data_IF_402368097227
#
_entry.id   IF_402368097227
#
_cell.length_a   1.000
_cell.length_b   1.000
_cell.length_c   1.000
_cell.angle_alpha   90.00
_cell.angle_beta   90.00
_cell.angle_gamma   90.00
#
_symmetry.space_group_name_H-M   'P 1'
#
loop_
_entity.id
_entity.type
_entity.pdbx_description
1 polymer ?
#
# COMPACT_ATOMS: atom_id res chain seq x y z
N UNK A 1 5.53 -15.71 -8.99
CA UNK A 1 3.97 -14.80 -9.14
C UNK A 1 2.69 -15.61 -8.54
N UNK A 2 2.47 -15.42 -7.32
CA UNK A 2 1.37 -16.24 -6.61
C UNK A 2 0.10 -15.83 -6.57
N UNK A 3 0.16 -15.79 -7.34
CA UNK A 3 -1.64 -15.30 -8.37
C UNK A 3 -2.29 -16.82 -8.00
N UNK A 4 -1.44 -17.72 -8.02
CA UNK A 4 -2.46 -19.23 -8.48
C UNK A 4 -1.74 -20.32 -7.24
N UNK A 5 -1.16 -19.35 -6.21
CA UNK A 5 -0.55 -20.64 -5.37
C UNK A 5 -1.03 -20.33 -3.98
N UNK A 6 -1.33 -21.69 -3.40
CA UNK A 6 -2.24 -21.50 -1.98
C UNK A 6 -0.97 -21.64 -0.92
N UNK A 7 -0.96 -21.17 -0.34
CA UNK A 7 -0.39 -21.24 0.78
C UNK A 7 -0.37 -22.42 1.58
N UNK A 8 -0.13 -23.67 1.71
CA UNK A 8 0.55 -24.62 2.71
C UNK A 8 0.24 -24.35 3.79
N UNK A 9 -0.68 -24.67 4.56
CA UNK A 9 -1.15 -24.27 6.13
C UNK A 9 -0.66 -25.32 6.94
N UNK A 10 0.19 -26.51 6.09
CA UNK A 10 0.65 -27.64 7.43
C UNK A 10 1.76 -26.84 7.65
N UNK A 11 2.34 -26.06 6.84
CA UNK A 11 3.72 -25.27 6.84
C UNK A 11 4.57 -24.82 9.10
N UNK A 12 5.12 -25.12 9.13
CA UNK A 12 5.80 -24.64 10.26
C UNK A 12 5.76 -22.72 9.89
N UNK A 13 5.33 -22.07 10.90
CA UNK A 13 5.37 -20.40 10.19
C UNK A 13 5.78 -19.71 12.07
N UNK A 14 6.16 -18.44 12.23
CA UNK A 14 6.72 -17.97 12.85
C UNK A 14 5.13 -17.55 14.30
N UNK A 15 4.43 -17.27 13.51
CA UNK A 15 3.13 -17.09 14.16
C UNK A 15 2.47 -18.32 15.10
N UNK A 16 2.55 -19.51 14.61
CA UNK A 16 2.42 -20.80 15.01
C UNK A 16 3.22 -21.16 16.35
N UNK A 17 4.32 -20.96 16.11
CA UNK A 17 5.45 -20.78 17.33
C UNK A 17 5.17 -20.15 18.16
N UNK A 18 5.07 -18.65 17.71
CA UNK A 18 4.38 -17.95 19.01
C UNK A 18 2.97 -18.06 19.73
N UNK A 19 1.87 -18.59 19.31
CA UNK A 19 1.16 -19.15 19.77
C UNK A 19 1.40 -20.17 20.48
N UNK A 20 2.54 -20.91 20.20
CA UNK A 20 2.30 -22.52 21.16
C UNK A 20 3.33 -21.58 22.43
N UNK A 21 4.04 -20.72 22.11
CA UNK A 21 4.54 -20.27 22.99
C UNK A 21 3.81 -19.22 24.10
N UNK A 22 2.64 -19.01 23.92
CA UNK A 22 1.99 -18.40 24.77
C UNK A 22 1.46 -17.13 24.27
N UNK A 23 2.28 -16.53 23.22
CA UNK A 23 1.51 -15.02 22.35
C UNK A 23 -0.07 -15.07 22.03
N UNK A 24 -0.09 -14.13 22.13
CA UNK A 24 -1.49 -13.79 21.17
C UNK A 24 -0.97 -13.63 19.87
N UNK A 25 -1.84 -13.76 19.05
CA UNK A 25 -1.30 -13.17 17.50
C UNK A 25 -2.32 -12.90 16.48
N UNK A 26 -2.08 -11.71 15.67
CA UNK A 26 -3.42 -11.23 14.85
C UNK A 26 -2.02 -10.63 13.32
N UNK A 27 -2.75 -10.88 12.54
CA UNK A 27 -2.84 -10.20 11.30
C UNK A 27 -3.63 -10.03 10.72
N UNK A 28 -3.15 -8.40 10.26
CA UNK A 28 -4.49 -7.57 9.51
C UNK A 28 -3.85 -6.28 8.66
N UNK A 29 -4.62 -6.50 7.51
CA UNK A 29 -4.27 -6.16 6.12
C UNK A 29 -4.14 -7.25 5.12
N UNK A 30 -2.55 -6.44 4.27
CA UNK A 30 -2.95 -7.31 3.13
C UNK A 30 -2.42 -8.70 3.22
N UNK A 31 -3.42 -9.93 2.86
CA UNK A 31 -2.31 -11.26 3.48
C UNK A 31 -2.07 -12.18 1.87
N UNK A 32 -3.12 -11.49 0.69
CA UNK A 32 -2.71 -12.49 -0.86
C UNK A 32 -2.19 -13.84 -0.93
N UNK A 33 -2.47 -14.57 -0.18
CA UNK A 33 -1.68 -16.19 -0.18
C UNK A 33 -3.13 -17.25 -0.60
N UNK A 34 -4.52 -16.62 -0.77
CA UNK A 34 -5.39 -17.53 -1.63
C UNK A 34 -6.14 -18.26 -0.11
N UNK A 35 -5.16 -19.01 0.53
CA UNK A 35 -5.62 -19.68 1.88
C UNK A 35 -6.18 -18.82 2.86
N UNK A 36 -7.05 -18.72 4.17
CA UNK A 36 -6.89 -18.39 4.77
C UNK A 36 -6.06 -17.98 5.88
N UNK A 37 -5.71 -17.27 6.73
CA UNK A 37 -4.18 -16.86 7.49
C UNK A 37 -4.67 -18.05 8.60
N UNK A 38 -3.68 -18.55 9.00
CA UNK A 38 -3.31 -19.98 10.20
C UNK A 38 -2.71 -19.57 11.21
N UNK A 39 -2.61 -20.08 12.25
CA UNK A 39 -1.34 -19.70 13.28
C UNK A 39 -1.77 -17.78 13.79
N UNK A 40 -2.60 -17.27 13.91
CA UNK A 40 -3.63 -15.92 14.17
C UNK A 40 -4.81 -16.37 15.16
N UNK A 41 -4.85 -15.73 16.50
CA UNK A 41 -6.20 -15.75 17.40
C UNK A 41 -7.22 -14.83 16.68
N UNK A 42 -6.28 -14.22 16.18
CA UNK A 42 -7.43 -13.34 15.30
C UNK A 42 -6.56 -12.39 13.90
N UNK A 43 -7.64 -12.10 12.84
CA UNK A 43 -7.59 -12.31 11.29
C UNK A 43 -8.68 -11.48 10.81
N UNK A 44 -8.21 -10.33 10.06
CA UNK A 44 -8.94 -9.50 9.30
C UNK A 44 -7.74 -8.95 8.33
N UNK A 45 -8.37 -9.76 6.86
CA UNK A 45 -7.33 -9.16 5.80
C UNK A 45 -7.99 -8.85 4.62
N UNK A 46 -7.06 -8.21 3.57
CA UNK A 46 -7.83 -7.82 2.56
C UNK A 46 -7.68 -9.10 1.43
N UNK A 47 -8.69 -9.11 0.22
CA UNK A 47 -9.25 -10.43 -0.25
C UNK A 47 -7.68 -9.35 -1.78
N UNK A 48 -7.18 -10.90 -2.10
CA UNK A 48 -6.55 -10.68 -2.96
C UNK A 48 -4.98 -9.46 -2.82
N UNK A 49 -5.30 -8.44 -4.07
CA UNK A 49 -4.39 -7.17 -3.79
C UNK A 49 -4.97 -5.99 -2.92
N UNK A 50 -6.27 -6.34 -2.60
CA UNK A 50 -6.94 -5.43 -2.45
C UNK A 50 -7.47 -4.05 -2.86
N UNK A 51 -8.20 -3.37 -2.75
CA UNK A 51 -8.30 -1.47 -3.03
C UNK A 51 -8.43 -0.97 -2.13
N UNK A 52 -7.85 0.49 -2.04
CA UNK A 52 -7.43 1.71 -1.53
C UNK A 52 -9.01 2.36 -0.45
N UNK A 53 -9.87 2.23 -1.31
CA UNK A 53 -11.12 3.24 -0.84
C UNK A 53 -12.17 2.07 -0.67
N UNK A 54 -13.13 1.93 0.82
CA UNK A 54 -13.87 1.64 0.96
C UNK A 54 -13.89 -0.48 0.79
N UNK A 55 -12.38 -1.23 1.24
CA UNK A 55 -12.13 -2.46 0.60
C UNK A 55 -13.33 -3.20 1.31
N UNK A 56 -13.31 -4.72 1.05
CA UNK A 56 -14.35 -5.48 1.49
C UNK A 56 -12.59 -6.01 2.36
N UNK A 57 -13.33 -6.68 3.10
CA UNK A 57 -12.04 -7.62 4.43
C UNK A 57 -12.67 -8.83 4.31
N UNK A 58 -11.92 -9.59 4.67
CA UNK A 58 -12.29 -10.93 5.39
C UNK A 58 -11.75 -11.55 6.50
N UNK A 59 -12.85 -12.06 7.11
CA UNK A 59 -12.18 -12.59 8.89
C UNK A 59 -12.78 -13.93 8.94
N UNK A 60 -12.38 -14.30 10.09
CA UNK A 60 -12.89 -15.76 10.62
C UNK A 60 -14.84 -16.16 9.99
N UNK A 61 -15.30 -15.20 9.98
CA UNK A 61 -17.04 -14.81 9.99
C UNK A 61 -17.40 -14.72 8.50
N UNK A 62 -16.33 -14.47 7.95
CA UNK A 62 -16.66 -14.04 6.20
C UNK A 62 -16.38 -12.62 5.95
N UNK A 63 -17.02 -11.90 5.03
CA UNK A 63 -16.69 -10.93 4.58
C UNK A 63 -17.42 -10.05 5.27
N UNK A 64 -16.65 -8.74 5.33
CA UNK A 64 -16.85 -7.45 5.91
C UNK A 64 -16.83 -6.33 5.27
N UNK A 65 -17.84 -5.63 5.21
CA UNK A 65 -17.86 -4.34 4.35
C UNK A 65 -16.77 -3.44 5.21
N UNK A 66 -16.06 -2.39 4.20
CA UNK A 66 -15.51 -1.28 5.58
C UNK A 66 -15.57 0.02 4.67
N UNK A 67 -15.71 1.09 5.03
CA UNK A 67 -15.57 2.34 4.58
C UNK A 67 -14.80 3.12 5.01
N UNK A 68 -13.78 4.01 3.84
CA UNK A 68 -13.04 4.76 4.24
C UNK A 68 -11.70 4.36 3.46
N UNK A 69 -10.24 4.83 3.96
CA UNK A 69 -9.31 4.69 3.15
C UNK A 69 -8.45 3.37 3.96
N UNK A 70 -7.76 2.28 2.94
CA UNK A 70 -7.15 1.48 3.38
C UNK A 70 -6.37 1.17 4.60
N UNK A 71 -5.46 2.12 4.63
CA UNK A 71 -4.00 2.19 5.25
C UNK A 71 -4.53 3.09 6.73
N UNK A 72 -5.60 3.78 6.57
CA UNK A 72 -6.58 4.15 8.06
C UNK A 72 -7.52 3.40 8.63
N UNK A 73 -8.04 2.41 8.10
CA UNK A 73 -8.78 1.52 8.18
C UNK A 73 -8.27 0.06 8.64
N UNK A 74 -6.66 -0.36 8.16
CA UNK A 74 -5.98 -1.22 9.14
C UNK A 74 -5.31 -1.06 10.01
N UNK A 75 -5.25 0.53 10.19
CA UNK A 75 -4.20 0.62 11.49
C UNK A 75 -5.04 0.96 12.79
N UNK A 76 -6.33 1.28 12.45
CA UNK A 76 -7.78 1.41 13.03
C UNK A 76 -7.72 0.12 13.84
N UNK A 77 -8.19 -1.03 13.19
CA UNK A 77 -8.32 -2.80 13.39
C UNK A 77 -7.14 -2.91 14.25
N UNK A 78 -5.89 -2.19 14.18
CA UNK A 78 -4.44 -3.03 14.49
C UNK A 78 -4.70 -2.21 16.19
N UNK A 79 -5.04 -1.31 15.97
CA UNK A 79 -5.04 -0.67 17.33
C UNK A 79 -6.45 -0.77 18.48
N UNK A 80 -7.21 -1.23 17.56
CA UNK A 80 -8.56 -2.07 18.08
C UNK A 80 -8.10 -3.28 18.91
N UNK A 81 -7.46 -3.76 17.93
CA UNK A 81 -7.19 -5.24 18.67
C UNK A 81 -5.87 -5.13 19.96
N UNK A 82 -5.00 -4.56 19.57
CA UNK A 82 -4.61 -4.18 20.80
C UNK A 82 -4.83 -3.11 22.08
N UNK A 83 -5.70 -2.77 22.02
CA UNK A 83 -6.46 -2.43 23.06
C UNK A 83 -7.40 -3.31 23.94
N UNK A 84 -7.92 -4.16 23.37
CA UNK A 84 -8.79 -5.23 23.44
C UNK A 84 -8.39 -6.60 23.90
N UNK A 85 -6.73 -6.69 23.55
CA UNK A 85 -5.77 -8.30 24.16
C UNK A 85 -6.20 -8.53 25.61
N UNK A 86 -5.94 -9.66 25.72
CA UNK A 86 -5.48 -10.29 27.33
C UNK A 86 -4.05 -9.68 27.57
N UNK A 87 -4.38 -8.20 28.46
CA UNK A 87 -3.06 -7.48 28.90
C UNK A 87 -1.79 -8.68 29.69
N UNK A 88 -2.33 -10.18 29.89
CA UNK A 88 -1.68 -10.81 30.87
C UNK A 88 -0.89 -11.46 29.61
N UNK A 89 -1.00 -11.38 28.66
CA UNK A 89 0.21 -12.32 27.72
C UNK A 89 0.92 -11.04 26.76
N UNK A 90 1.79 -11.71 25.89
CA UNK A 90 2.40 -11.29 25.25
C UNK A 90 1.96 -11.21 23.79
N UNK A 91 2.42 -10.34 23.17
CA UNK A 91 1.26 -10.42 21.41
C UNK A 91 2.42 -10.42 20.50
N UNK A 92 1.82 -10.56 19.51
CA UNK A 92 2.53 -10.49 18.41
C UNK A 92 1.43 -9.82 17.05
N UNK A 93 1.61 -8.97 16.48
CA UNK A 93 0.95 -7.76 15.46
C UNK A 93 1.80 -7.78 14.25
N UNK A 94 0.95 -8.40 13.39
CA UNK A 94 1.21 -7.93 11.52
C UNK A 94 0.61 -7.15 10.94
N UNK A 95 0.99 -6.14 11.21
CA UNK A 95 0.30 -4.73 10.36
C UNK A 95 0.20 -4.51 9.29
N UNK A 96 -0.39 -4.98 8.05
CA UNK A 96 0.17 -5.22 6.57
C UNK A 96 -0.57 -4.60 5.86
N UNK A 97 -0.01 -3.30 5.50
CA UNK A 97 -0.82 -1.99 4.84
C UNK A 97 -0.30 -2.62 3.27
N UNK A 98 -1.71 -2.13 2.82
CA UNK A 98 -1.87 -2.31 1.16
C UNK A 98 -0.73 -1.29 0.43
N UNK A 99 -0.34 0.01 0.98
CA UNK A 99 0.46 1.39 0.39
C UNK A 99 1.93 1.16 0.40
N UNK A 100 2.86 1.35 0.02
CA UNK A 100 2.48 2.02 -1.45
C UNK A 100 2.58 1.02 -2.44
N UNK A 101 1.83 0.08 -2.29
CA UNK A 101 1.48 -1.31 -3.74
C UNK A 101 1.03 -0.01 -4.87
N UNK A 102 1.02 -0.53 -6.35
CA UNK A 102 0.39 -0.06 -7.48
C UNK A 102 -1.19 -0.13 -7.32
N UNK A 103 -1.83 0.77 -7.58
CA UNK A 103 -2.18 1.95 -8.37
C UNK A 103 -1.94 3.43 -7.37
N UNK A 104 -1.13 3.32 -6.39
CA UNK A 104 -1.23 4.07 -5.42
C UNK A 104 -2.02 4.80 -5.37
N UNK A 105 -3.27 4.69 -5.18
CA UNK A 105 -4.48 6.34 -4.99
C UNK A 105 -3.95 6.81 -3.48
N UNK A 106 -3.82 8.16 -3.63
CA UNK A 106 -3.43 8.79 -2.33
C UNK A 106 -4.76 8.68 -1.53
N UNK A 107 -4.50 8.85 0.09
CA UNK A 107 -5.79 9.52 0.68
C UNK A 107 -6.36 10.96 0.19
N UNK A 108 -7.85 10.97 0.01
CA UNK A 108 -8.21 12.51 0.29
C UNK A 108 -8.04 13.53 0.86
N UNK A 109 -7.55 13.11 2.09
CA UNK A 109 -6.78 14.45 3.27
C UNK A 109 -5.32 14.77 2.71
N UNK A 110 -4.70 13.82 2.02
CA UNK A 110 -3.33 14.07 1.39
C UNK A 110 -3.15 14.66 -0.30
N UNK A 111 -4.50 14.13 -0.64
CA UNK A 111 -4.34 15.27 -2.04
C UNK A 111 -3.53 16.38 -1.97
N UNK A 112 -2.89 16.39 -2.56
CA UNK A 112 -1.83 17.84 -3.15
C UNK A 112 -0.91 17.76 -1.73
N UNK A 113 -0.65 16.87 -1.14
CA UNK A 113 0.55 16.73 -0.98
C UNK A 113 1.42 17.11 -1.33
N UNK A 114 3.06 17.90 -1.37
CA UNK A 114 4.10 18.36 -1.71
C UNK A 114 3.22 18.69 -3.83
N UNK A 115 2.14 19.38 -3.71
CA UNK A 115 1.84 19.38 -5.23
C UNK A 115 2.79 20.91 -6.02
N UNK A 116 3.50 21.45 -5.15
CA UNK A 116 4.22 22.55 -5.49
C UNK A 116 6.17 22.04 -6.13
N UNK A 117 6.06 20.87 -5.43
CA UNK A 117 7.49 20.10 -5.68
C UNK A 117 7.88 19.63 -6.81
N UNK A 118 8.56 19.68 -7.48
CA UNK A 118 9.27 19.16 -9.10
C UNK A 118 10.18 17.94 -8.86
N UNK A 119 9.92 16.89 -8.54
CA UNK A 119 10.68 16.00 -8.63
C UNK A 119 11.70 15.69 -9.30
N UNK A 120 13.02 15.29 -8.69
CA UNK A 120 14.82 15.62 -9.78
C UNK A 120 14.66 14.07 -10.40
N UNK A 121 14.52 14.61 -12.01
CA UNK A 121 14.33 13.17 -13.05
C UNK A 121 15.91 12.17 -12.47
N UNK A 122 15.55 11.04 -11.87
CA UNK A 122 17.28 10.46 -12.07
C UNK A 122 18.03 10.53 -13.11
N UNK A 123 19.39 10.45 -12.81
CA UNK A 123 20.25 10.25 -14.13
C UNK A 123 19.49 9.15 -15.48
N UNK A 124 19.42 8.09 -14.86
CA UNK A 124 18.58 6.62 -15.25
C UNK A 124 17.15 6.83 -15.99
N UNK A 125 16.68 7.75 -15.77
CA UNK A 125 15.40 7.68 -16.41
C UNK A 125 15.13 7.34 -17.50
N UNK A 126 16.47 7.69 -18.52
CA UNK A 126 15.94 7.57 -19.93
C UNK A 126 16.90 6.24 -20.47
N UNK A 127 17.67 5.88 -19.22
CA UNK A 127 18.65 3.80 -19.35
C UNK A 127 18.76 3.71 -20.80
N UNK A 128 19.63 3.49 -21.38
CA UNK A 128 19.85 2.54 -22.45
C UNK A 128 20.02 1.54 -22.58
N UNK A 129 20.43 1.07 -20.94
CA UNK A 129 20.91 -0.31 -20.62
C UNK A 129 22.15 -1.24 -21.19
N UNK A 130 22.48 -0.36 -21.88
CA UNK A 130 24.56 -0.40 -22.27
C UNK A 130 25.03 -1.43 -21.61
N UNK A 131 25.50 -2.41 -21.95
CA UNK A 131 26.24 -3.15 -20.96
C UNK A 131 25.73 -4.09 -19.72
N UNK A 132 24.27 -3.58 -20.03
CA UNK A 132 23.59 -4.84 -19.08
C UNK A 132 23.17 -6.28 -19.01
N UNK A 133 23.02 -6.63 -18.65
CA UNK A 133 22.14 -8.18 -18.87
C UNK A 133 20.67 -8.10 -19.79
N UNK A 134 20.62 -8.90 -20.31
CA UNK A 134 19.43 -8.45 -21.51
C UNK A 134 18.19 -8.55 -20.98
N UNK A 135 17.92 -9.38 -19.70
CA UNK A 135 16.72 -9.60 -18.81
C UNK A 135 16.31 -8.22 -18.32
N UNK A 136 17.34 -7.17 -18.33
CA UNK A 136 16.84 -6.13 -17.44
C UNK A 136 16.71 -4.81 -18.95
N UNK A 137 16.99 -5.00 -19.92
CA UNK A 137 16.16 -3.87 -21.56
C UNK A 137 15.28 -4.89 -21.86
N UNK A 138 14.95 -6.13 -21.14
CA UNK A 138 13.55 -6.83 -22.10
C UNK A 138 12.60 -6.53 -21.13
N UNK A 139 12.80 -6.00 -20.35
CA UNK A 139 11.38 -5.51 -19.04
C UNK A 139 10.54 -4.68 -19.76
N UNK A 140 9.34 -4.81 -19.48
CA UNK A 140 8.39 -4.48 -20.19
C UNK A 140 7.74 -3.19 -18.83
N UNK A 141 8.20 -3.10 -17.47
CA UNK A 141 7.63 -2.26 -16.65
C UNK A 141 8.75 -1.55 -16.48
N UNK A 142 7.93 -0.61 -17.16
CA UNK A 142 8.56 1.16 -17.28
C UNK A 142 7.45 2.02 -17.21
N UNK A 143 7.94 3.18 -17.07
CA UNK A 143 7.19 4.70 -17.24
C UNK A 143 6.38 4.50 -18.37
N UNK A 144 7.22 4.42 -19.45
CA UNK A 144 7.15 4.50 -20.76
C UNK A 144 5.55 3.57 -21.56
N UNK A 145 6.04 1.88 -20.63
CA UNK A 145 4.93 0.92 -21.51
C UNK A 145 3.98 0.63 -20.35
N UNK A 146 4.21 0.44 -19.50
CA UNK A 146 3.11 0.04 -18.25
C UNK A 146 2.57 0.76 -17.18
N UNK A 147 2.28 2.26 -17.32
CA UNK A 147 1.83 2.81 -16.86
C UNK A 147 0.44 3.40 -17.53
N UNK A 148 -0.41 2.93 -17.26
CA UNK A 148 -2.17 2.70 -17.25
C UNK A 148 -2.65 4.27 -17.19
N UNK A 149 -3.48 4.70 -17.64
CA UNK A 149 -4.79 5.78 -17.12
C UNK A 149 -5.12 5.59 -15.53
N UNK A 150 -5.28 4.57 -14.44
CA UNK A 150 -5.52 4.12 -14.14
C UNK A 150 -4.59 4.69 -13.19
N UNK A 151 -3.12 4.37 -13.47
CA UNK A 151 -1.84 4.44 -12.14
C UNK A 151 -2.02 6.24 -12.52
N UNK A 152 -1.71 7.09 -13.37
CA UNK A 152 -1.97 8.37 -13.45
C UNK A 152 -3.03 9.35 -13.31
N UNK A 153 -4.41 8.62 -12.61
CA UNK A 153 -5.64 8.85 -12.09
C UNK A 153 -6.77 9.74 -13.43
N UNK A 154 -6.39 9.10 -14.66
CA UNK A 154 -6.79 9.65 -15.52
C UNK A 154 -8.52 8.75 -15.89
N UNK A 155 -8.13 7.93 -14.99
CA UNK A 155 -9.58 7.17 -14.64
C UNK A 155 -9.90 7.21 -12.74
N UNK A 156 -11.20 7.51 -12.13
CA UNK A 156 -11.31 7.39 -11.29
C UNK A 156 -11.95 5.91 -10.51
N UNK A 157 -10.83 5.77 -9.33
CA UNK A 157 -11.46 4.17 -8.67
C UNK A 157 -13.05 4.06 -8.35
N UNK A 158 -13.36 2.78 -8.84
CA UNK A 158 -14.51 2.97 -8.92
C UNK A 158 -15.67 2.44 -7.79
N UNK A 159 -14.76 2.91 -6.32
CA UNK A 159 -15.06 2.02 -4.71
C UNK A 159 -15.19 3.77 -4.12
N UNK A 160 -14.81 4.80 -4.59
CA UNK A 160 -14.82 5.79 -4.31
C UNK A 160 -16.74 5.80 -3.90
N UNK A 161 -16.91 6.66 -2.96
CA UNK A 161 -18.62 7.19 -2.34
C UNK A 161 -19.00 8.61 -3.01
N UNK A 162 -19.70 8.91 -2.89
CA UNK A 162 -19.86 9.77 -3.28
C UNK A 162 -18.88 11.42 -2.71
N UNK A 163 -19.35 11.41 -1.42
CA UNK A 163 -18.28 12.30 -1.24
C UNK A 163 -16.81 11.99 -1.33
N UNK A 164 -16.26 10.90 -1.28
CA UNK A 164 -14.94 10.90 -1.86
C UNK A 164 -14.32 11.16 -3.14
N UNK A 165 -15.29 10.77 -4.01
CA UNK A 165 -15.48 10.79 -5.58
C UNK A 165 -15.41 12.30 -6.10
N UNK A 166 -16.46 13.43 -5.27
CA UNK A 166 -16.47 14.66 -4.95
C UNK A 166 -15.03 15.30 -4.92
N UNK A 167 -14.38 15.10 -4.06
CA UNK A 167 -12.85 15.62 -3.70
C UNK A 167 -12.33 15.36 -4.30
N UNK A 168 -11.97 14.10 -5.07
CA UNK A 168 -11.04 12.96 -6.20
C UNK A 168 -11.16 13.94 -7.46
N UNK A 169 -12.63 14.42 -7.91
CA UNK A 169 -12.96 14.99 -9.14
C UNK A 169 -12.54 16.48 -9.07
N UNK A 170 -12.70 17.00 -7.93
CA UNK A 170 -12.09 18.36 -7.88
C UNK A 170 -10.29 18.81 -7.98
N UNK A 171 -9.92 17.75 -6.88
CA UNK A 171 -8.49 17.58 -7.85
C UNK A 171 -7.85 17.35 -8.78
N UNK A 172 -8.05 16.05 -9.38
CA UNK A 172 -7.80 15.45 -10.28
C UNK A 172 -8.32 16.07 -12.05
N UNK A 173 -9.70 16.67 -12.16
CA UNK A 173 -10.38 17.02 -13.35
C UNK A 173 -9.58 17.80 -13.60
N UNK A 174 -9.11 19.01 -12.97
CA UNK A 174 -8.59 20.44 -14.00
C UNK A 174 -7.03 19.53 -14.58
N UNK A 175 -6.44 18.70 -13.34
CA UNK A 175 -4.95 18.21 -14.08
C UNK A 175 -5.04 17.30 -14.87
N UNK A 176 -6.01 16.78 -15.37
CA UNK A 176 -6.31 15.33 -16.52
C UNK A 176 -6.75 16.37 -17.53
N UNK A 177 -7.24 17.92 -17.25
CA UNK A 177 -8.08 18.62 -18.50
C UNK A 177 -6.68 19.03 -18.98
N UNK A 178 -5.75 19.47 -17.86
CA UNK A 178 -4.23 20.27 -18.67
C UNK A 178 -3.48 19.33 -19.32
N UNK A 179 -3.14 18.08 -18.85
CA UNK A 179 -3.02 17.12 -19.59
C UNK A 179 -2.90 16.91 -20.82
N UNK A 180 -4.51 16.71 -20.70
CA UNK A 180 -4.68 16.22 -22.85
C UNK A 180 -4.86 17.31 -23.47
N UNK A 181 -4.59 18.34 -23.08
CA UNK A 181 -4.44 20.07 -23.96
C UNK A 181 -3.24 19.86 -23.95
N UNK A 182 -2.44 19.55 -22.96
CA UNK A 182 -0.77 19.67 -23.65
C UNK A 182 -0.58 18.28 -24.74
N UNK A 183 -1.17 17.28 -24.69
CA UNK A 183 -0.68 16.24 -26.25
C UNK A 183 0.62 15.55 -25.70
N UNK A 184 1.03 15.48 -24.86
CA UNK A 184 2.35 15.26 -25.25
C UNK A 184 2.27 13.79 -25.50
N UNK A 185 3.99 13.52 -26.17
CA UNK A 185 4.41 12.30 -26.52
C UNK A 185 6.03 12.23 -26.14
N UNK A 186 6.26 11.03 -26.49
CA UNK A 186 7.53 10.30 -26.17
C UNK A 186 8.22 10.52 -24.93
N UNK A 187 9.52 11.91 -24.48
CA UNK A 187 10.19 11.76 -23.56
C UNK A 187 9.10 12.42 -22.61
N UNK A 188 8.61 13.40 -23.07
CA UNK A 188 7.33 14.20 -22.36
C UNK A 188 6.47 13.66 -22.02
N UNK A 189 6.26 12.35 -22.28
CA UNK A 189 5.09 11.99 -21.52
C UNK A 189 5.56 11.04 -20.75
N UNK A 190 6.62 10.79 -20.75
CA UNK A 190 7.54 9.80 -19.59
C UNK A 190 7.79 10.91 -18.64
N UNK A 191 8.39 12.26 -18.83
CA UNK A 191 8.55 12.83 -17.66
C UNK A 191 7.41 13.38 -16.97
N UNK A 192 6.25 13.66 -17.75
CA UNK A 192 5.06 13.77 -17.02
C UNK A 192 4.57 12.55 -16.23
N UNK A 193 3.94 11.20 -16.74
CA UNK A 193 3.93 10.37 -16.15
C UNK A 193 4.88 9.95 -14.66
N UNK A 194 5.95 10.35 -14.34
CA UNK A 194 6.76 10.36 -13.55
C UNK A 194 6.75 11.32 -12.29
N UNK A 195 6.19 12.46 -12.76
CA UNK A 195 5.79 13.50 -12.14
C UNK A 195 4.64 13.18 -11.92
N UNK A 196 4.24 12.67 -12.04
CA UNK A 196 2.14 11.86 -11.27
C UNK A 196 2.26 11.39 -10.87
N UNK A 197 3.26 10.63 -11.09
CA UNK A 197 3.56 8.94 -10.62
C UNK A 197 4.07 9.20 -8.78
N UNK A 198 5.21 10.56 -8.99
CA UNK A 198 6.00 10.03 -7.55
C UNK A 198 4.86 10.73 -6.58
N UNK A 199 4.00 11.85 -7.13
CA UNK A 199 3.09 13.03 -6.28
C UNK A 199 2.10 11.64 -5.50
N UNK A 200 1.51 10.74 -6.38
CA UNK A 200 0.79 10.04 -5.99
C UNK A 200 1.38 8.82 -5.10
N UNK A 201 2.55 8.41 -5.46
CA UNK A 201 2.79 7.24 -4.59
C UNK A 201 3.51 8.09 -3.17
N UNK A 202 4.30 9.23 -3.36
CA UNK A 202 4.69 10.08 -2.44
C UNK A 202 3.31 10.61 -1.23
N UNK A 203 2.63 10.31 -1.62
CA UNK A 203 1.28 10.95 -0.87
C UNK A 203 0.31 9.45 -0.18
N UNK A 204 0.79 8.28 -1.00
CA UNK A 204 0.41 6.88 -0.10
C UNK A 204 1.47 6.84 0.47
N UNK A 205 2.64 6.94 0.46
CA UNK A 205 3.93 6.71 1.60
C UNK A 205 3.81 7.71 3.07
N UNK A 206 2.76 9.06 2.24
CA UNK A 206 2.58 9.60 3.56
C UNK A 206 1.47 9.33 4.17
N UNK A 207 0.68 8.50 3.93
CA UNK A 207 -0.46 7.64 4.53
C UNK A 207 0.05 6.85 5.66
N UNK A 208 0.96 5.86 5.52
CA UNK A 208 1.74 5.09 6.03
C UNK A 208 2.31 5.79 6.92
N UNK A 209 3.58 6.63 6.74
CA UNK A 209 3.94 7.07 7.93
C UNK A 209 3.46 7.89 8.96
N UNK A 210 2.01 8.34 8.85
CA UNK A 210 1.26 8.76 9.71
C UNK A 210 0.63 7.56 10.42
N UNK A 211 0.11 6.81 9.90
CA UNK A 211 -0.23 5.25 10.94
C UNK A 211 0.80 4.47 11.20
N UNK A 212 1.49 5.12 10.50
CA UNK A 212 2.66 4.09 12.42
C UNK A 212 3.43 4.78 12.92
N UNK A 213 3.31 6.13 12.90
CA UNK A 213 2.87 7.25 14.16
C UNK A 213 2.08 6.59 14.81
N UNK A 214 1.17 6.71 14.41
CA UNK A 214 -0.12 6.37 15.30
C UNK A 214 0.14 5.02 15.95
N UNK A 215 0.66 4.19 15.47
CA UNK A 215 0.55 3.20 16.10
C UNK A 215 2.04 3.13 17.42
N UNK A 216 3.32 3.38 17.05
CA UNK A 216 4.04 3.92 18.11
C UNK A 216 3.80 4.83 18.55
N UNK A 217 3.09 5.91 18.72
CA UNK A 217 2.57 7.44 19.82
C UNK A 217 1.40 6.04 20.82
N UNK A 218 0.38 4.85 20.49
CA UNK A 218 -0.04 4.49 20.86
C UNK A 218 0.58 3.27 22.13
N UNK A 219 1.80 2.60 21.05
CA UNK A 219 2.55 2.27 22.08
C UNK A 219 3.26 2.67 23.45
N UNK A 220 3.85 3.90 23.16
CA UNK A 220 4.22 4.96 23.97
C UNK A 220 3.41 5.33 25.37
N UNK A 221 1.91 5.42 24.81
CA UNK A 221 1.16 6.24 26.01
C UNK A 221 0.67 5.14 26.71
N UNK A 222 0.45 3.63 25.96
CA UNK A 222 -0.18 2.65 27.07
C UNK A 222 1.54 1.80 27.92
N UNK A 223 2.24 2.72 27.96
CA UNK A 223 3.97 1.87 28.54
C UNK A 223 4.07 0.44 27.65
N UNK A 224 4.03 0.30 26.54
CA UNK A 224 4.49 -0.44 25.71
C UNK A 224 5.58 -0.65 25.29
N UNK A 225 6.32 0.89 24.88
CA UNK A 225 7.06 0.72 24.11
C UNK A 225 8.51 0.23 24.30
N UNK A 226 8.97 0.28 25.82
CA UNK A 226 9.79 -0.68 26.24
C UNK A 226 10.19 -1.87 26.22
N UNK A 227 8.78 -2.58 26.19
CA UNK A 227 8.74 -3.90 26.01
C UNK A 227 8.23 -4.79 24.53
N UNK A 228 8.55 -3.55 23.65
CA UNK A 228 8.18 -4.35 22.32
C UNK A 228 8.83 -3.83 21.12
N UNK A 229 9.39 -5.30 20.56
CA UNK A 229 10.42 -4.94 19.27
C UNK A 229 9.30 -4.64 17.98
N UNK A 230 9.63 -3.38 17.35
CA UNK A 230 8.91 -3.22 16.10
C UNK A 230 9.77 -2.99 15.28
N UNK A 231 9.35 -4.25 13.99
CA UNK A 231 9.75 -4.21 12.71
C UNK A 231 8.93 -3.90 11.61
N UNK A 232 9.83 -2.91 11.14
CA UNK A 232 9.17 -1.78 9.62
C UNK A 232 9.73 -3.04 8.76
N UNK A 233 9.31 -3.72 7.27
CA UNK A 233 9.45 -3.62 6.66
C UNK A 233 8.87 -4.31 5.13
N UNK A 234 9.45 -4.36 3.67
CA UNK A 234 8.54 -4.79 2.81
C UNK A 234 8.79 -5.91 1.89
N UNK A 235 7.42 -6.26 1.31
CA UNK A 235 8.04 -7.58 0.37
C UNK A 235 8.59 -7.03 -0.77
N UNK A 236 8.17 -6.09 -1.09
CA UNK A 236 8.65 -5.15 -2.50
C UNK A 236 8.95 -3.91 -2.24
N UNK A 237 9.59 -3.22 -3.74
CA UNK A 237 9.94 -1.70 -3.90
C UNK A 237 9.47 -1.47 -5.35
N UNK A 238 9.94 -0.10 -5.46
CA UNK A 238 9.68 0.39 -6.79
C UNK A 238 11.25 1.11 -7.11
N UNK A 239 11.27 1.33 -8.46
CA UNK A 239 12.86 1.94 -8.40
C UNK A 239 12.70 3.87 -8.55
N UNK A 240 11.40 4.04 -8.78
CA UNK A 240 11.26 5.26 -8.53
C UNK A 240 11.37 6.42 -9.51
N UNK A 241 11.62 5.90 -11.11
CA UNK A 241 12.49 6.58 -12.05
C UNK A 241 13.78 5.63 -12.13
N UNK A 242 14.47 5.76 -11.24
CA UNK A 242 15.48 4.52 -11.56
C UNK A 242 15.23 3.71 -13.23
N UNK A 243 16.61 3.44 -14.10
CA UNK A 243 16.34 2.89 -14.90
C UNK A 243 15.02 3.04 -15.86
N UNK A 244 14.71 4.28 -15.36
CA UNK A 244 12.90 4.05 -16.91
C UNK A 244 11.67 3.64 -15.72
N UNK A 245 11.64 2.70 -14.54
CA UNK A 245 10.95 1.98 -13.84
C UNK A 245 9.70 2.44 -12.64
#
# INVERSE_FOLDING_TARGET
>A
NNSNSVFDSTQVTFPKLLQKAGYQTAVIGKWHLISDPVGFDFWQVLPGQGVYYNPPMKNAQGMVKTQGYVTDIITDLSLDWISKRDKTKPFVLMCQHKAPHREWEPNIKDLGFDKDRVYPEPPTLFDDFANRAKAVGENDMTLEKTITPKDVKLVRPPQLDAEQAAVWDAYYEPRNAAYQKANLSGKDLVRWRYQRYMHDYLATVKAVDDNVGRLLKYLEAEGLAENTIVIYSADQGFYLGEHGW
#
